data_IF_041425723564
#
_entry.id   IF_041425723564
#
_cell.length_a   1.000
_cell.length_b   1.000
_cell.length_c   1.000
_cell.angle_alpha   90.00
_cell.angle_beta   90.00
_cell.angle_gamma   90.00
#
_symmetry.space_group_name_H-M   'P 1'
#
loop_
_entity.id
_entity.type
_entity.pdbx_description
1 polymer ?
#
# COMPACT_ATOMS: atom_id res chain seq x y z
N UNK A 1 63.34 -18.57 24.11
CA UNK A 1 62.95 -17.17 23.52
C UNK A 1 61.65 -17.07 22.67
N UNK A 2 60.63 -18.60 22.56
CA UNK A 2 59.64 -18.56 21.29
C UNK A 2 58.29 -18.47 21.78
N UNK A 3 58.04 -18.20 23.08
CA UNK A 3 56.49 -18.00 22.94
C UNK A 3 55.55 -16.73 22.73
N UNK A 4 56.22 -15.98 22.34
CA UNK A 4 55.71 -13.92 22.55
C UNK A 4 55.35 -14.28 20.74
N UNK A 5 55.92 -14.90 20.00
CA UNK A 5 55.17 -14.86 18.59
C UNK A 5 54.40 -15.75 18.01
N UNK A 6 54.08 -17.20 18.02
CA UNK A 6 52.92 -17.68 18.07
C UNK A 6 51.74 -17.06 18.94
N UNK A 7 51.59 -16.52 19.95
CA UNK A 7 50.59 -15.56 20.77
C UNK A 7 50.14 -14.61 19.45
N UNK A 8 50.87 -13.72 19.01
CA UNK A 8 50.72 -12.88 18.16
C UNK A 8 50.26 -13.15 16.80
N UNK A 9 50.71 -14.62 16.07
CA UNK A 9 50.35 -15.33 15.18
C UNK A 9 48.88 -15.69 15.17
N UNK A 10 48.26 -16.49 16.47
CA UNK A 10 47.08 -16.83 16.75
C UNK A 10 46.29 -15.62 16.80
N UNK A 11 46.39 -14.43 17.57
CA UNK A 11 45.36 -13.16 17.81
C UNK A 11 44.88 -12.74 16.25
N UNK A 12 46.24 -12.41 15.75
CA UNK A 12 45.97 -12.30 13.75
C UNK A 12 44.92 -12.85 13.06
N UNK A 13 45.27 -13.95 13.42
CA UNK A 13 44.62 -15.24 12.75
C UNK A 13 43.07 -15.31 13.11
N UNK A 14 43.01 -15.16 14.14
CA UNK A 14 41.49 -14.89 14.94
C UNK A 14 40.85 -13.66 14.53
N UNK A 15 41.46 -12.84 14.26
CA UNK A 15 41.15 -11.16 14.22
C UNK A 15 40.69 -11.55 12.63
N UNK A 16 41.37 -12.05 11.55
CA UNK A 16 41.50 -12.06 9.96
C UNK A 16 40.04 -13.02 10.05
N UNK A 17 40.00 -14.40 10.39
CA UNK A 17 39.09 -14.91 10.40
C UNK A 17 37.72 -14.52 11.37
N UNK A 18 37.59 -13.49 12.35
CA UNK A 18 36.64 -12.90 12.64
C UNK A 18 35.88 -12.03 11.66
N UNK A 19 36.85 -11.41 10.95
CA UNK A 19 36.54 -9.90 10.26
C UNK A 19 36.18 -10.69 9.01
N UNK A 20 36.72 -12.05 7.91
CA UNK A 20 36.28 -12.71 7.03
C UNK A 20 35.05 -13.37 7.26
N UNK A 21 34.57 -13.70 8.37
CA UNK A 21 33.35 -14.11 9.03
C UNK A 21 32.66 -13.23 9.03
N UNK A 22 32.53 -12.04 9.48
CA UNK A 22 31.48 -10.68 9.45
C UNK A 22 31.53 -10.46 8.07
N UNK A 23 32.67 -10.41 7.38
CA UNK A 23 32.60 -9.83 6.07
C UNK A 23 31.74 -11.06 4.94
N UNK A 24 31.68 -12.31 5.06
CA UNK A 24 30.71 -13.51 4.55
C UNK A 24 29.31 -13.00 5.50
N UNK A 25 28.89 -12.92 6.59
CA UNK A 25 27.74 -12.82 7.03
C UNK A 25 26.83 -11.42 6.43
N UNK A 26 28.24 -10.31 5.72
CA UNK A 26 27.72 -9.14 4.63
C UNK A 26 27.43 -9.87 3.62
N UNK A 27 27.68 -10.92 3.12
CA UNK A 27 27.23 -11.13 1.64
C UNK A 27 26.46 -11.82 1.52
N UNK A 28 25.98 -13.20 2.70
CA UNK A 28 25.07 -13.44 2.45
C UNK A 28 23.28 -12.92 3.04
N UNK A 29 23.34 -11.43 3.08
CA UNK A 29 22.03 -11.29 3.54
C UNK A 29 21.23 -10.85 2.07
N UNK A 30 20.90 -12.33 0.84
CA UNK A 30 19.76 -12.36 0.10
C UNK A 30 18.72 -11.90 0.97
N UNK A 31 18.53 -10.80 0.46
CA UNK A 31 16.94 -10.03 0.75
C UNK A 31 16.02 -10.93 0.19
N UNK A 32 15.35 -11.64 0.67
CA UNK A 32 14.41 -12.37 0.24
C UNK A 32 13.04 -11.35 -0.91
N UNK A 33 13.34 -12.03 -2.28
CA UNK A 33 12.65 -11.28 -3.51
C UNK A 33 11.46 -11.38 -3.19
N UNK A 34 10.86 -10.46 -1.95
CA UNK A 34 9.61 -10.11 -1.86
C UNK A 34 8.35 -9.95 -2.85
N UNK A 35 8.64 -10.69 -4.22
CA UNK A 35 8.08 -10.71 -5.02
C UNK A 35 6.78 -11.72 -4.59
N UNK A 36 6.26 -11.19 -3.17
CA UNK A 36 4.82 -11.57 -3.13
C UNK A 36 3.92 -10.81 -3.85
N UNK A 37 3.63 -11.02 -5.28
CA UNK A 37 2.55 -10.77 -5.81
C UNK A 37 1.44 -11.41 -4.65
N UNK A 38 0.91 -10.02 -4.13
CA UNK A 38 -0.47 -9.85 -3.16
C UNK A 38 -1.50 -11.07 -4.32
N UNK A 39 -1.96 -12.17 -3.70
CA UNK A 39 -3.15 -13.16 -4.45
C UNK A 39 -3.98 -12.42 -4.00
N UNK A 40 -4.71 -10.96 -5.20
CA UNK A 40 -5.80 -10.60 -5.43
C UNK A 40 -6.61 -11.92 -5.63
N UNK A 41 -7.62 -12.22 -5.00
CA UNK A 41 -9.07 -12.27 -5.79
C UNK A 41 -9.76 -13.22 -5.82
N UNK A 42 -9.14 -14.46 -4.55
CA UNK A 42 -10.34 -15.53 -4.22
C UNK A 42 -11.31 -15.46 -2.63
N UNK A 43 -10.28 -14.85 -2.11
CA UNK A 43 -11.13 -14.75 -0.51
C UNK A 43 -12.58 -13.50 -0.81
N UNK A 44 -12.04 -12.45 -1.60
CA UNK A 44 -13.50 -11.67 -1.78
C UNK A 44 -14.63 -12.12 -3.07
N UNK A 45 -14.04 -12.72 -3.90
CA UNK A 45 -14.89 -12.89 -4.65
C UNK A 45 -15.63 -13.96 -4.12
N UNK A 46 -15.36 -15.32 -3.91
CA UNK A 46 -16.10 -16.36 -2.78
C UNK A 46 -17.26 -15.83 -2.39
N UNK A 47 -16.58 -14.88 -1.04
CA UNK A 47 -17.42 -14.17 -0.22
C UNK A 47 -18.35 -13.07 -1.15
N UNK A 48 -18.21 -12.62 -2.01
CA UNK A 48 -19.45 -11.65 -2.77
C UNK A 48 -20.35 -12.77 -3.43
N UNK A 49 -19.79 -13.77 -3.86
CA UNK A 49 -20.55 -15.05 -4.87
C UNK A 49 -21.82 -15.59 -3.85
N UNK A 50 -21.10 -15.36 -2.70
CA UNK A 50 -21.92 -16.52 -1.29
C UNK A 50 -22.91 -15.27 -0.83
N UNK A 51 -22.66 -13.79 -0.61
CA UNK A 51 -23.66 -13.04 -0.40
C UNK A 51 -24.53 -12.85 -1.41
N UNK A 52 -24.32 -12.82 -2.49
CA UNK A 52 -25.60 -12.55 -3.29
C UNK A 52 -26.65 -13.83 -4.09
N UNK A 53 -25.65 -15.19 -3.38
CA UNK A 53 -26.72 -16.34 -3.37
C UNK A 53 -27.64 -16.31 -2.54
N UNK A 54 -26.51 -15.63 -1.02
CA UNK A 54 -27.77 -15.94 0.36
C UNK A 54 -28.88 -15.25 -0.31
N UNK A 55 -28.71 -13.60 -0.91
CA UNK A 55 -29.80 -12.46 -1.05
C UNK A 55 -30.52 -13.18 -2.09
N UNK A 56 -30.24 -13.57 -2.70
CA UNK A 56 -31.20 -14.71 -4.04
C UNK A 56 -32.36 -15.36 -3.35
N UNK A 57 -31.58 -16.28 -2.34
CA UNK A 57 -32.23 -17.30 -1.76
C UNK A 57 -33.30 -16.50 -0.87
N UNK A 58 -32.74 -15.16 0.00
CA UNK A 58 -33.78 -14.35 1.10
C UNK A 58 -34.81 -13.73 0.10
N UNK A 59 -34.76 -12.83 -1.16
CA UNK A 59 -35.74 -12.90 -1.71
C UNK A 59 -36.44 -13.59 -2.66
N UNK A 60 -36.44 -14.94 -2.75
CA UNK A 60 -37.59 -16.21 -3.09
C UNK A 60 -38.20 -16.55 -1.88
N UNK A 61 -37.59 -16.63 -0.89
CA UNK A 61 -38.15 -17.21 0.43
C UNK A 61 -39.37 -16.07 0.72
N UNK A 62 -38.93 -14.78 0.89
CA UNK A 62 -39.78 -13.34 0.76
C UNK A 62 -41.10 -13.48 -0.35
N UNK A 63 -40.82 -14.19 -1.20
CA UNK A 63 -41.45 -13.99 -2.23
C UNK A 63 -42.46 -15.13 -2.16
N UNK A 64 -42.27 -16.42 -1.79
CA UNK A 64 -42.71 -17.81 -1.34
C UNK A 64 -44.29 -17.75 -0.38
N UNK A 65 -43.20 -16.50 0.31
CA UNK A 65 -44.21 -16.49 2.17
C UNK A 65 -45.09 -15.49 2.05
N UNK A 66 -45.47 -14.79 1.29
CA UNK A 66 -46.05 -13.49 0.56
C UNK A 66 -47.74 -13.67 -0.06
N UNK A 67 -47.75 -15.41 -0.30
CA UNK A 67 -48.74 -15.81 -1.14
C UNK A 67 -50.42 -15.94 -0.02
N UNK A 68 -50.80 -14.63 0.64
CA UNK A 68 -51.73 -14.25 1.35
C UNK A 68 -52.53 -14.86 0.51
N UNK A 69 -54.18 -15.97 0.78
CA UNK A 69 -55.22 -15.99 0.03
C UNK A 69 -56.08 -14.58 -0.33
N UNK A 70 -56.42 -14.09 -1.71
CA UNK A 70 -57.01 -12.72 -1.41
C UNK A 70 -58.01 -13.31 -1.31
N UNK A 71 -59.07 -12.79 -0.19
CA UNK A 71 -60.17 -12.34 0.19
C UNK A 71 -60.93 -11.55 -0.76
N UNK A 72 -62.09 -12.62 -2.02
CA UNK A 72 -62.75 -12.15 -2.55
C UNK A 72 -63.17 -10.70 -2.16
N UNK A 73 -63.35 -9.69 -2.61
CA UNK A 73 -63.96 -8.56 -2.06
C UNK A 73 -65.81 -8.91 -2.17
N UNK A 74 -66.21 -9.20 -1.10
CA UNK A 74 -67.44 -8.93 -0.84
C UNK A 74 -68.12 -8.02 -1.95
N UNK A 75 -68.95 -8.11 -2.39
CA UNK A 75 -68.95 -7.08 -3.18
C UNK A 75 -70.29 -6.01 -2.48
N UNK A 76 -69.74 -4.68 -2.67
CA UNK A 76 -70.33 -3.47 -1.89
C UNK A 76 -72.03 -3.47 -2.38
N UNK A 77 -72.98 -3.40 -1.46
CA UNK A 77 -74.18 -2.89 -1.91
C UNK A 77 -74.18 -1.97 -2.72
N UNK A 78 -75.34 -1.56 -3.92
CA UNK A 78 -74.83 -0.19 -4.30
C UNK A 78 -75.11 1.39 -3.60
N UNK A 79 -75.77 1.45 -2.70
CA UNK A 79 -76.27 1.75 -1.90
C UNK A 79 -74.65 2.72 -0.86
N UNK A 80 -73.47 1.40 -0.80
CA UNK A 80 -72.79 2.01 -0.15
C UNK A 80 -71.60 2.63 -1.47
N UNK A 81 -71.78 2.03 -2.16
CA UNK A 81 -70.81 2.78 -3.08
C UNK A 81 -71.20 4.56 -3.77
N UNK A 82 -72.73 4.32 -4.05
CA UNK A 82 -73.24 6.05 -4.41
C UNK A 82 -72.89 6.89 -2.83
N UNK A 83 -73.34 6.52 -1.50
CA UNK A 83 -73.12 7.29 -0.48
C UNK A 83 -71.73 7.57 -0.09
N UNK A 84 -70.68 6.43 -0.35
CA UNK A 84 -68.85 6.84 0.04
C UNK A 84 -68.59 7.50 -1.04
N UNK A 85 -69.19 7.42 -2.82
CA UNK A 85 -68.70 8.40 -3.67
C UNK A 85 -69.06 9.72 -3.63
N UNK A 86 -70.02 10.01 -3.29
CA UNK A 86 -70.74 11.35 -2.93
C UNK A 86 -69.97 12.33 -1.85
N UNK A 87 -69.59 11.67 -0.39
CA UNK A 87 -68.95 11.53 0.46
C UNK A 87 -67.53 12.22 0.08
N UNK A 88 -66.93 11.10 -0.74
CA UNK A 88 -65.72 11.42 -1.10
C UNK A 88 -65.07 12.46 -2.08
N UNK A 89 -66.49 13.03 -3.21
CA UNK A 89 -66.56 14.21 -3.96
C UNK A 89 -67.35 15.29 -3.11
N UNK A 90 -67.48 15.52 -2.10
CA UNK A 90 -67.65 16.33 -0.84
C UNK A 90 -69.26 16.90 -1.49
N UNK A 91 -69.95 16.31 -1.97
CA UNK A 91 -71.13 16.59 -2.73
C UNK A 91 -72.43 16.20 -1.19
N UNK A 92 -72.10 16.80 -0.68
CA UNK A 92 -72.94 16.49 0.96
C UNK A 92 -74.84 16.82 0.29
N UNK A 93 -75.29 17.80 -0.56
CA UNK A 93 -76.78 18.23 -0.94
C UNK A 93 -77.64 16.69 -1.97
N UNK A 94 -76.39 16.92 -3.00
CA UNK A 94 -76.71 15.67 -3.29
C UNK A 94 -77.07 14.73 -2.65
N UNK A 95 -76.23 13.77 -1.57
CA UNK A 95 -76.31 12.70 -0.86
C UNK A 95 -77.35 12.87 0.05
N UNK A 96 -77.59 14.37 0.18
CA UNK A 96 -79.07 13.90 1.17
C UNK A 96 -80.75 13.87 0.73
N UNK A 97 -80.20 14.35 -0.72
CA UNK A 97 -81.73 14.37 -1.26
C UNK A 97 -81.48 12.96 -2.18
N UNK A 98 -80.36 12.12 -1.78
CA UNK A 98 -80.57 10.69 -2.56
C UNK A 98 -80.92 10.01 -1.46
N UNK A 99 -80.44 9.90 -0.38
CA UNK A 99 -80.56 8.89 1.09
C UNK A 99 -82.36 9.07 1.16
N UNK A 100 -82.81 10.59 0.93
CA UNK A 100 -84.23 11.01 1.38
C UNK A 100 -85.32 9.96 0.20
N UNK A 101 -84.68 10.38 -1.07
CA UNK A 101 -85.49 9.45 -2.10
C UNK A 101 -85.28 7.84 -2.39
N UNK A 102 -84.38 7.57 -1.57
CA UNK A 102 -83.88 6.08 -1.73
C UNK A 102 -84.96 5.23 -0.41
N UNK A 103 -85.00 6.26 0.99
CA UNK A 103 -85.48 5.38 2.02
C UNK A 103 -86.92 5.53 1.63
N UNK A 104 -87.72 6.94 0.66
CA UNK A 104 -88.85 7.06 0.68
C UNK A 104 -89.33 5.45 -0.51
N UNK A 105 -88.50 5.29 -1.27
CA UNK A 105 -88.88 4.15 -2.13
C UNK A 105 -89.14 2.89 -1.70
N UNK A 106 -87.95 2.86 -0.87
CA UNK A 106 -88.15 1.75 0.37
C UNK A 106 -89.36 1.36 1.33
N UNK A 107 -89.46 2.44 1.81
CA UNK A 107 -90.91 2.67 2.13
C UNK A 107 -92.41 2.44 1.76
N UNK A 108 -92.23 2.31 0.04
CA UNK A 108 -93.63 1.89 -0.41
C UNK A 108 -93.25 1.00 -1.28
N UNK A 109 -92.31 -0.22 -0.85
CA UNK A 109 -92.59 -1.36 -1.21
C UNK A 109 -91.85 -1.70 -2.63
N UNK A 110 -91.06 -1.37 -3.34
CA UNK A 110 -90.67 -0.94 -4.13
C UNK A 110 -89.32 -2.12 -4.43
N UNK A 111 -89.69 -3.18 -4.41
CA UNK A 111 -88.49 -4.59 -4.46
C UNK A 111 -87.96 -4.22 -5.41
N UNK A 112 -88.21 -4.23 -6.43
CA UNK A 112 -87.53 -4.45 -8.14
C UNK A 112 -85.80 -3.74 -7.84
N UNK A 113 -85.54 -2.74 -6.97
CA UNK A 113 -84.63 -2.15 -7.14
C UNK A 113 -83.39 -3.29 -6.03
N UNK A 114 -83.59 -3.72 -5.33
CA UNK A 114 -82.92 -4.93 -4.99
C UNK A 114 -82.24 -5.63 -5.46
N UNK A 115 -82.58 -6.28 -6.54
CA UNK A 115 -81.90 -7.01 -7.81
C UNK A 115 -81.20 -5.99 -8.61
N UNK A 116 -80.85 -4.73 -8.79
CA UNK A 116 -79.96 -4.40 -9.46
C UNK A 116 -78.94 -4.73 -8.85
N UNK A 117 -77.88 -5.64 -9.44
CA UNK A 117 -76.58 -6.51 -9.09
C UNK A 117 -75.52 -5.87 -9.14
N UNK A 118 -74.59 -5.85 -8.18
CA UNK A 118 -73.52 -5.23 -7.81
C UNK A 118 -73.02 -4.16 -9.08
N UNK A 119 -72.40 -3.46 -8.42
CA UNK A 119 -71.86 -2.38 -9.24
C UNK A 119 -70.29 -2.97 -10.24
N UNK A 120 -70.50 -3.10 -11.32
CA UNK A 120 -69.09 -4.01 -11.81
C UNK A 120 -68.06 -3.28 -11.61
N UNK A 121 -66.99 -3.93 -10.39
CA UNK A 121 -65.31 -4.35 -11.04
C UNK A 121 -64.25 -2.71 -11.69
N UNK A 122 -64.85 -2.09 -12.63
CA UNK A 122 -64.13 -0.98 -13.55
C UNK A 122 -63.72 -0.02 -12.17
N UNK A 123 -64.44 1.02 -11.70
CA UNK A 123 -64.45 1.56 -10.78
C UNK A 123 -63.22 1.25 -9.83
N UNK A 124 -63.51 0.30 -8.99
CA UNK A 124 -62.57 -0.29 -7.70
C UNK A 124 -61.08 -0.84 -8.74
N UNK A 125 -61.31 -1.30 -9.86
CA UNK A 125 -60.29 -1.66 -10.93
C UNK A 125 -59.23 -0.17 -10.90
N UNK A 126 -59.77 0.22 -11.04
CA UNK A 126 -59.33 2.28 -11.82
C UNK A 126 -58.99 2.44 -10.73
N UNK A 127 -59.32 2.25 -9.17
CA UNK A 127 -58.48 2.77 -8.35
C UNK A 127 -57.49 2.09 -7.34
N UNK A 128 -57.48 0.51 -7.82
CA UNK A 128 -56.42 -0.13 -7.69
C UNK A 128 -55.03 0.01 -8.81
N UNK A 129 -55.60 0.43 -9.94
CA UNK A 129 -54.48 0.49 -10.66
C UNK A 129 -53.99 2.30 -10.72
N UNK A 130 -54.73 3.09 -10.14
CA UNK A 130 -53.67 4.28 -9.39
C UNK A 130 -53.63 4.17 -8.61
N UNK A 131 -53.52 3.75 -7.51
CA UNK A 131 -52.86 3.11 -5.92
C UNK A 131 -51.52 2.74 -6.58
N UNK A 132 -51.63 1.64 -7.34
CA UNK A 132 -50.45 0.64 -7.64
C UNK A 132 -49.39 1.51 -9.00
N UNK A 133 -50.03 2.33 -9.86
CA UNK A 133 -49.56 3.49 -10.85
C UNK A 133 -48.53 4.26 -9.54
N UNK A 134 -49.28 4.78 -8.50
CA UNK A 134 -48.47 6.08 -7.66
C UNK A 134 -47.05 5.14 -7.08
N UNK A 135 -47.29 3.97 -6.18
CA UNK A 135 -46.65 2.85 -5.57
C UNK A 135 -45.02 2.77 -6.66
N UNK A 136 -45.77 2.06 -7.76
CA UNK A 136 -44.72 2.05 -8.91
C UNK A 136 -43.70 3.66 -9.24
N UNK A 137 -44.25 4.40 -8.97
CA UNK A 137 -43.58 5.69 -9.53
C UNK A 137 -42.89 6.18 -8.67
N UNK A 138 -43.68 6.23 -6.90
CA UNK A 138 -42.31 6.22 -5.82
C UNK A 138 -41.22 5.23 -6.08
N UNK A 139 -41.73 3.39 -6.19
CA UNK A 139 -40.39 2.87 -6.12
C UNK A 139 -39.61 3.05 -6.76
N UNK A 140 -40.06 3.78 -8.76
CA UNK A 140 -39.18 3.77 -9.71
C UNK A 140 -38.29 4.74 -8.91
N UNK A 141 -38.83 5.86 -8.37
CA UNK A 141 -38.12 6.91 -8.19
C UNK A 141 -36.91 6.52 -7.34
N UNK A 142 -37.17 5.65 -6.27
CA UNK A 142 -36.46 5.07 -5.16
C UNK A 142 -35.12 4.31 -5.60
N UNK A 143 -35.42 3.30 -6.67
CA UNK A 143 -34.65 2.78 -7.45
C UNK A 143 -33.73 3.32 -8.31
N UNK A 144 -33.90 4.60 -9.05
CA UNK A 144 -33.19 5.74 -9.67
C UNK A 144 -31.93 6.49 -8.72
N UNK A 145 -32.74 6.62 -7.61
CA UNK A 145 -32.15 7.61 -5.95
C UNK A 145 -30.73 6.51 -5.63
N UNK A 146 -31.15 5.73 -5.80
CA UNK A 146 -30.40 4.04 -5.00
C UNK A 146 -29.23 3.58 -6.36
N UNK A 147 -29.38 3.68 -7.77
CA UNK A 147 -28.77 3.58 -8.71
C UNK A 147 -28.16 4.64 -9.03
N UNK A 148 -27.85 5.68 -9.00
CA UNK A 148 -27.21 7.09 -8.85
C UNK A 148 -26.62 7.23 -7.62
N UNK A 149 -26.52 6.61 -6.35
CA UNK A 149 -26.08 6.47 -5.52
C UNK A 149 -25.01 5.66 -5.50
N UNK A 150 -25.38 4.19 -5.97
CA UNK A 150 -24.26 3.46 -6.13
C UNK A 150 -23.36 3.59 -7.13
N UNK A 151 -23.75 4.68 -8.43
CA UNK A 151 -22.65 4.85 -9.61
C UNK A 151 -21.80 5.84 -8.71
N UNK A 152 -21.80 6.87 -8.11
CA UNK A 152 -21.04 7.96 -7.65
C UNK A 152 -20.63 7.16 -5.79
N UNK A 153 -20.79 5.88 -5.24
CA UNK A 153 -19.63 5.20 -4.51
C UNK A 153 -18.45 4.75 -5.60
N UNK A 154 -19.22 3.72 -6.28
CA UNK A 154 -18.10 3.16 -7.45
C UNK A 154 -17.15 4.19 -8.19
N UNK A 155 -17.82 5.26 -8.43
CA UNK A 155 -17.02 6.31 -8.81
C UNK A 155 -15.95 6.22 -7.79
N UNK A 156 -16.27 6.56 -6.75
CA UNK A 156 -15.40 7.21 -5.34
C UNK A 156 -14.18 5.61 -5.28
N UNK A 157 -14.71 4.81 -4.88
CA UNK A 157 -13.75 3.65 -4.99
C UNK A 157 -12.85 3.29 -5.98
N UNK A 158 -13.15 3.72 -7.37
CA UNK A 158 -12.42 3.37 -8.85
C UNK A 158 -11.20 4.20 -8.32
N UNK A 159 -11.61 5.76 -7.93
CA UNK A 159 -10.41 6.65 -7.85
C UNK A 159 -9.92 6.29 -6.74
N UNK A 160 -10.25 5.96 -5.41
CA UNK A 160 -9.18 5.57 -4.97
C UNK A 160 -7.77 4.46 -4.93
N UNK A 161 -8.62 3.27 -5.86
CA UNK A 161 -8.13 2.00 -6.18
C UNK A 161 -6.86 2.65 -7.16
N UNK A 162 -7.27 3.61 -7.93
CA UNK A 162 -6.37 4.30 -9.11
C UNK A 162 -5.25 4.79 -8.41
N UNK A 163 -5.75 5.98 -7.54
CA UNK A 163 -4.80 6.67 -6.57
C UNK A 163 -3.38 5.55 -5.85
N UNK A 164 -4.31 4.62 -5.53
CA UNK A 164 -3.19 3.99 -4.42
C UNK A 164 -2.40 2.70 -5.63
N UNK A 165 -3.30 2.10 -6.38
CA UNK A 165 -2.13 1.67 -7.91
C UNK A 165 -1.18 2.76 -8.37
N UNK A 166 -1.56 4.19 -8.35
CA UNK A 166 -0.24 5.09 -9.21
C UNK A 166 0.41 4.86 -7.79
N UNK A 167 0.38 5.32 -6.52
CA UNK A 167 1.39 5.63 -5.88
C UNK A 167 2.13 4.50 -5.68
N UNK A 168 1.48 2.82 -5.38
CA UNK A 168 1.97 2.05 -5.45
C UNK A 168 3.32 1.72 -6.26
N UNK A 169 2.79 1.98 -7.51
CA UNK A 169 3.62 1.95 -8.81
C UNK A 169 4.84 3.26 -8.87
N UNK A 170 4.66 4.25 -8.39
CA UNK A 170 5.47 4.90 -8.06
C UNK A 170 6.18 5.03 -6.46
N UNK A 171 6.10 4.50 -5.73
CA UNK A 171 7.11 3.98 -4.89
C UNK A 171 7.83 2.51 -4.91
N UNK A 172 7.39 1.85 -5.46
CA UNK A 172 7.93 0.84 -6.29
C UNK A 172 9.50 1.44 -7.41
N UNK A 173 9.22 2.10 -8.20
CA UNK A 173 10.23 2.76 -9.20
C UNK A 173 11.24 3.61 -8.07
N UNK A 174 10.92 4.28 -7.42
CA UNK A 174 11.53 5.15 -6.28
C UNK A 174 12.60 4.08 -5.35
N UNK A 175 11.84 2.70 -4.86
CA UNK A 175 12.23 1.77 -4.20
C UNK A 175 13.76 1.31 -5.15
N UNK A 176 13.22 1.19 -6.28
CA UNK A 176 14.05 0.14 -7.14
C UNK A 176 15.40 1.37 -7.66
N UNK A 177 15.20 2.46 -7.69
CA UNK A 177 16.05 3.18 -8.01
C UNK A 177 16.86 3.26 -6.67
N UNK A 178 16.98 3.73 -5.30
CA UNK A 178 17.60 3.08 -4.17
C UNK A 178 18.18 2.03 -4.32
N UNK A 179 17.88 0.85 -4.44
CA UNK A 179 18.10 -0.41 -4.32
C UNK A 179 19.84 -0.38 -5.68
N UNK A 180 19.25 0.32 -6.40
CA UNK A 180 20.22 0.72 -7.39
C UNK A 180 21.46 1.38 -7.07
N UNK A 181 21.23 2.27 -6.18
CA UNK A 181 22.23 3.58 -5.69
C UNK A 181 23.28 3.10 -4.80
N UNK A 182 22.10 2.14 -3.96
CA UNK A 182 23.42 1.27 -2.80
C UNK A 182 23.74 0.16 -3.44
N UNK A 183 23.72 -0.33 -4.07
CA UNK A 183 24.16 -1.56 -5.06
C UNK A 183 25.35 -0.97 -5.76
N UNK A 184 25.37 0.11 -6.29
CA UNK A 184 26.32 1.01 -6.66
C UNK A 184 27.83 1.71 -5.22
N UNK A 185 26.76 1.77 -4.67
CA UNK A 185 27.63 2.25 -3.60
C UNK A 185 28.61 1.50 -2.66
N UNK A 186 27.55 0.55 -2.69
CA UNK A 186 28.72 -1.03 -2.38
C UNK A 186 29.40 -1.25 -2.83
N UNK A 187 29.54 -1.40 -4.29
CA UNK A 187 30.54 -1.55 -5.46
C UNK A 187 31.92 -1.28 -5.07
N UNK A 188 31.82 0.38 -4.95
CA UNK A 188 32.93 1.48 -5.05
C UNK A 188 33.32 1.41 -3.60
N UNK A 189 32.45 1.14 -2.40
CA UNK A 189 33.50 0.65 -1.02
C UNK A 189 33.95 -0.28 -0.92
N UNK A 190 33.65 -1.56 -1.58
CA UNK A 190 34.42 -2.82 -1.70
C UNK A 190 36.32 -2.58 -2.81
N UNK A 191 35.82 -1.52 -3.54
CA UNK A 191 36.95 -1.12 -4.65
C UNK A 191 38.37 0.05 -3.51
N UNK A 192 37.75 0.34 -2.45
CA UNK A 192 38.37 0.95 -1.62
C UNK A 192 39.27 -0.05 -1.21
N UNK A 193 38.96 -1.30 -0.54
CA UNK A 193 39.67 -2.19 -0.06
C UNK A 193 41.35 -2.60 -0.34
N UNK A 194 41.60 -3.20 -1.95
CA UNK A 194 42.23 -2.92 -2.49
C UNK A 194 43.47 -1.87 -2.59
N UNK A 195 42.71 -0.83 -2.45
CA UNK A 195 43.35 0.38 -2.68
C UNK A 195 44.20 0.67 -1.72
N UNK A 196 43.62 0.82 -0.16
CA UNK A 196 44.09 1.21 0.64
C UNK A 196 45.18 -0.27 1.24
N UNK A 197 45.21 -1.50 0.73
CA UNK A 197 46.28 -2.58 0.75
C UNK A 197 47.13 -2.21 -0.08
N UNK A 198 47.15 -2.10 -1.46
CA UNK A 198 48.67 -1.29 -1.75
C UNK A 198 49.10 -0.48 -1.60
N UNK A 199 48.45 1.03 -0.88
CA UNK A 199 48.69 1.73 0.03
C UNK A 199 49.79 1.82 1.27
N UNK A 200 49.13 0.73 1.71
CA UNK A 200 49.63 0.45 3.58
C UNK A 200 51.20 -0.60 2.74
N UNK A 201 51.49 -1.66 1.66
CA UNK A 201 51.94 -1.89 1.20
C UNK A 201 53.15 -0.94 0.52
N UNK A 202 52.78 -0.20 -0.08
CA UNK A 202 53.68 1.26 -0.47
C UNK A 202 54.69 1.56 0.50
N UNK A 203 53.73 2.33 1.64
CA UNK A 203 53.81 2.87 2.95
C UNK A 203 55.02 1.78 3.47
N UNK A 204 54.97 0.76 3.56
CA UNK A 204 55.72 -0.17 4.09
C UNK A 204 57.13 -0.52 3.12
N UNK A 205 56.71 -0.27 2.36
CA UNK A 205 58.34 -0.49 1.39
C UNK A 205 59.03 0.78 1.45
N UNK A 206 58.00 1.85 1.16
CA UNK A 206 58.99 3.37 1.50
C UNK A 206 59.70 3.71 2.95
N UNK A 207 58.90 3.29 4.15
CA UNK A 207 59.52 3.02 5.28
C UNK A 207 61.25 1.91 4.95
N UNK A 208 61.21 0.72 4.76
CA UNK A 208 62.01 -0.02 4.82
C UNK A 208 63.06 0.84 4.13
N UNK A 209 63.02 1.17 2.78
CA UNK A 209 63.69 2.42 1.89
C UNK A 209 64.75 3.22 2.72
N UNK A 210 63.77 4.26 3.23
CA UNK A 210 64.05 5.43 3.57
C UNK A 210 65.24 5.10 4.98
N UNK A 211 64.69 3.79 5.61
CA UNK A 211 65.92 3.20 6.70
C UNK A 211 67.20 2.51 6.50
N UNK A 212 67.15 1.98 4.91
CA UNK A 212 68.39 1.51 4.15
C UNK A 212 69.16 2.92 3.73
N UNK A 213 68.54 3.72 2.88
CA UNK A 213 68.98 5.14 2.04
C UNK A 213 69.29 5.55 4.02
N UNK A 214 68.54 5.44 5.06
CA UNK A 214 69.94 6.16 6.10
C UNK A 214 71.00 5.70 6.86
N UNK A 215 70.90 4.35 6.84
CA UNK A 215 71.99 3.36 6.94
C UNK A 215 73.55 4.00 6.10
N UNK A 216 72.92 3.75 4.74
CA UNK A 216 74.13 4.26 3.29
C UNK A 216 74.64 5.46 4.09
N UNK A 217 74.03 6.51 4.40
CA UNK A 217 74.24 8.27 4.62
C UNK A 217 75.29 8.16 5.62
N UNK A 218 75.12 7.38 6.99
CA UNK A 218 75.49 7.50 7.95
C UNK A 218 76.70 6.55 7.65
N UNK A 219 77.09 5.82 7.20
CA UNK A 219 78.19 4.72 6.55
C UNK A 219 79.36 5.82 5.79
N UNK A 220 78.63 6.40 4.82
CA UNK A 220 79.21 7.55 3.92
C UNK A 220 79.98 8.48 4.69
N UNK A 221 78.59 9.56 5.65
CA UNK A 221 79.17 10.47 6.46
C UNK A 221 80.36 10.12 7.21
N UNK A 222 80.59 8.69 8.31
CA UNK A 222 81.44 8.00 8.82
C UNK A 222 82.46 8.18 8.31
N UNK A 223 82.55 7.53 6.94
CA UNK A 223 84.03 6.94 5.87
C UNK A 223 84.64 8.94 5.75
N UNK A 224 83.64 9.69 5.38
CA UNK A 224 83.84 11.25 5.25
C UNK A 224 84.54 12.03 6.51
N UNK A 225 84.58 11.36 7.93
CA UNK A 225 84.53 12.06 8.89
C UNK A 225 86.01 11.08 9.07
N UNK A 226 86.23 9.97 9.03
CA UNK A 226 87.44 9.50 8.87
C UNK A 226 88.37 10.03 8.04
N UNK A 227 88.38 10.36 7.26
CA UNK A 227 88.81 10.57 5.97
C UNK A 227 89.95 12.15 6.49
N UNK A 228 88.53 12.97 6.66
CA UNK A 228 88.82 14.13 7.00
C UNK A 228 89.59 14.63 7.97
N UNK A 229 89.21 13.24 9.52
CA UNK A 229 90.50 12.93 10.79
C UNK A 229 92.11 12.60 9.53
N UNK A 230 92.08 11.86 8.99
CA UNK A 230 93.38 11.78 8.67
C UNK A 230 93.73 12.71 7.76
N UNK A 231 93.21 13.72 7.08
CA UNK A 231 93.77 14.92 6.32
C UNK A 231 94.16 16.06 7.08
N UNK A 232 93.15 15.80 8.22
CA UNK A 232 93.81 16.80 9.75
C UNK A 232 94.90 16.19 10.00
N UNK A 233 95.14 15.14 10.44
CA UNK A 233 96.43 14.67 11.31
C UNK A 233 97.89 14.54 9.79
N UNK A 234 97.31 15.13 8.68
CA UNK A 234 98.29 15.19 7.71
C UNK A 234 98.99 16.56 7.58
N UNK A 235 97.76 17.47 7.87
CA UNK A 235 98.48 18.67 7.51
C UNK A 235 98.92 19.21 8.83
N UNK A 236 98.74 18.68 9.89
CA UNK A 236 99.19 19.26 11.04
C UNK A 236 100.43 18.81 11.08
N UNK A 237 100.73 17.47 10.89
CA UNK A 237 102.38 16.84 10.46
C UNK A 237 103.23 17.94 9.91
N UNK A 238 102.58 17.91 8.63
CA UNK A 238 103.16 18.94 7.55
C UNK A 238 103.34 20.34 8.09
N UNK A 239 102.69 20.84 8.73
CA UNK A 239 102.76 21.95 9.30
C UNK A 239 104.04 21.98 10.57
N UNK A 240 104.12 20.43 11.09
CA UNK A 240 105.06 20.92 12.14
C UNK A 240 106.42 20.90 11.46
N UNK A 241 106.77 20.00 10.44
CA UNK A 241 107.62 19.91 9.50
C UNK A 241 108.14 20.91 8.59
N UNK A 242 107.29 21.72 8.34
CA UNK A 242 107.73 23.15 7.66
C UNK A 242 107.72 24.47 8.56
N UNK A 243 107.83 24.16 10.35
CA UNK A 243 108.18 24.95 10.96
C UNK A 243 109.20 24.56 11.61
N UNK A 244 109.58 23.19 11.84
CA UNK A 244 110.89 22.79 11.89
C UNK A 244 111.87 23.46 11.20
N UNK A 245 111.85 23.01 9.31
CA UNK A 245 112.88 23.81 8.77
C UNK A 245 112.87 25.32 8.72
N UNK A 246 111.84 26.06 9.12
CA UNK A 246 111.91 27.40 9.56
C UNK A 246 112.64 28.17 10.66
N UNK A 247 112.63 27.05 11.49
CA UNK A 247 113.48 27.33 12.69
C UNK A 247 115.21 27.32 12.85
N UNK A 248 115.14 26.59 11.65
CA UNK A 248 117.01 26.55 11.39
C UNK A 248 117.55 27.35 10.41
N UNK A 249 117.03 28.67 10.42
CA UNK A 249 117.44 29.99 9.54
C UNK A 249 117.60 31.04 10.36
#
# INVERSE_FOLDING_TARGET
TGLGARARASHRGRLLRFVAAQQARLVDLKIPDDNFSIPEGEEDLAKAIQMVQEQATDTQILEQKTVLPSKQPIPEVIEDFLCNFLIKMGMTRTLDCFQSEWYELIQKGVTELRDIGNVPDVYTQNMLLENENKNLKKDLKHYKQAADKAREDLLKTQKERDFHRMHHKRIVQEKNKLINDLKGLKLHYASYEPTIRVLIEKHHALLKQKMLTSLERDRAVGQISGLQAILKHMEVRHNYQASEIRGKS
#
